data_IF_064503410569
#
_entry.id   IF_064503410569
#
_cell.length_a   1.000
_cell.length_b   1.000
_cell.length_c   1.000
_cell.angle_alpha   90.00
_cell.angle_beta   90.00
_cell.angle_gamma   90.00
#
_symmetry.space_group_name_H-M   'P 1'
#
loop_
_entity.id
_entity.type
_entity.pdbx_description
1 polymer ?
#
# COMPACT_ATOMS: atom_id res chain seq x y z
N UNK A 1 4.83 1.57 -9.65
CA UNK A 1 3.94 1.44 -8.88
C UNK A 1 3.57 2.63 -7.49
N UNK A 2 2.34 2.92 -7.40
CA UNK A 2 2.32 4.12 -6.14
C UNK A 2 1.49 3.51 -5.24
N UNK A 3 1.49 3.43 -3.94
CA UNK A 3 0.01 2.79 -3.00
C UNK A 3 -0.36 3.88 -2.73
N UNK A 4 -1.42 4.44 -1.94
CA UNK A 4 -2.12 5.32 -1.47
C UNK A 4 -2.82 5.05 0.12
N UNK A 5 -2.74 5.46 0.50
CA UNK A 5 -3.20 5.21 2.16
C UNK A 5 -4.34 5.76 2.81
N UNK A 6 -5.42 5.33 2.57
CA UNK A 6 -7.12 6.14 3.21
C UNK A 6 -6.54 6.18 4.66
N UNK A 7 -6.20 7.29 5.39
CA UNK A 7 -5.95 7.57 6.97
C UNK A 7 -6.96 7.42 7.45
N UNK A 8 -8.51 7.59 7.09
CA UNK A 8 -9.50 8.10 7.83
C UNK A 8 -9.83 6.00 7.85
N UNK A 9 -9.88 4.96 6.95
CA UNK A 9 -10.11 3.83 7.24
C UNK A 9 -8.99 3.07 7.67
N UNK A 10 -8.02 3.41 7.62
CA UNK A 10 -6.57 2.46 8.41
C UNK A 10 -6.59 2.47 10.08
N UNK A 11 -6.84 1.05 10.13
CA UNK A 11 -7.23 0.98 11.61
C UNK A 11 -5.39 0.56 12.19
N UNK A 12 -4.53 0.63 11.81
CA UNK A 12 -3.36 0.26 12.60
C UNK A 12 -2.81 -1.23 12.08
N UNK A 13 -3.17 -1.54 11.92
CA UNK A 13 -3.36 -3.75 12.30
C UNK A 13 -1.83 -3.77 11.90
N UNK A 14 -1.17 -3.30 10.74
CA UNK A 14 0.60 -3.60 10.89
C UNK A 14 0.34 -4.46 9.81
N UNK A 15 -0.37 -5.40 9.53
CA UNK A 15 -0.29 -6.35 8.64
C UNK A 15 0.39 -6.71 7.28
N UNK A 16 -0.13 -5.29 6.61
CA UNK A 16 0.83 -4.46 5.75
C UNK A 16 2.89 -4.33 5.32
N UNK A 17 2.97 -4.00 6.45
CA UNK A 17 3.72 -3.43 6.65
C UNK A 17 4.39 -4.96 7.16
N UNK A 18 4.12 -5.75 7.67
CA UNK A 18 4.77 -7.43 7.60
C UNK A 18 4.97 -7.75 6.69
N UNK A 19 3.61 -8.20 5.83
CA UNK A 19 3.83 -8.82 4.56
C UNK A 19 4.84 -7.97 3.71
N UNK A 20 4.60 -6.87 3.56
CA UNK A 20 5.79 -5.67 2.69
C UNK A 20 6.50 -4.74 3.16
N UNK A 21 7.78 -5.68 4.19
CA UNK A 21 8.27 -4.07 4.85
C UNK A 21 9.35 -3.63 3.82
N UNK A 22 9.68 -4.12 2.48
CA UNK A 22 10.52 -3.07 1.76
C UNK A 22 9.33 -2.18 0.65
N UNK A 23 8.05 -2.30 0.94
CA UNK A 23 7.38 -0.99 0.55
C UNK A 23 6.65 -0.53 1.23
N UNK A 24 6.28 -1.03 2.44
CA UNK A 24 5.34 -0.48 3.42
C UNK A 24 5.44 -0.55 4.64
N UNK A 25 5.58 0.56 5.29
CA UNK A 25 5.93 0.81 7.24
C UNK A 25 4.31 1.24 7.66
N UNK A 26 4.75 0.47 9.13
CA UNK A 26 3.62 1.19 10.39
C UNK A 26 4.39 2.60 11.17
N UNK A 27 3.94 3.54 10.91
CA UNK A 27 4.26 4.76 11.44
C UNK A 27 4.20 4.45 13.06
N UNK A 28 4.80 6.09 13.27
CA UNK A 28 5.19 6.06 14.85
C UNK A 28 3.38 6.81 15.46
N UNK A 29 2.42 7.28 14.75
CA UNK A 29 1.19 7.10 14.13
C UNK A 29 0.47 5.82 14.04
N UNK A 30 0.75 5.27 14.48
CA UNK A 30 0.22 3.75 13.95
C UNK A 30 -0.48 3.68 12.83
N UNK A 31 0.12 4.31 12.16
CA UNK A 31 -1.37 4.37 10.31
C UNK A 31 0.06 3.54 9.39
N UNK A 32 -0.48 3.12 8.44
CA UNK A 32 0.48 2.48 7.55
C UNK A 32 1.10 3.83 6.35
N UNK A 33 2.15 3.38 6.26
CA UNK A 33 2.94 4.20 4.92
C UNK A 33 3.57 3.52 3.91
N UNK A 34 3.53 4.11 2.78
CA UNK A 34 4.53 3.76 1.76
C UNK A 34 5.40 4.16 1.95
N UNK A 35 6.79 3.55 1.32
CA UNK A 35 8.05 3.88 1.73
C UNK A 35 8.28 5.17 0.53
N UNK A 36 9.46 5.82 -0.18
CA UNK A 36 9.26 6.70 -0.98
C UNK A 36 9.07 6.47 -2.28
N UNK A 37 9.86 5.55 -2.66
CA UNK A 37 9.98 4.84 -4.31
C UNK A 37 7.97 4.86 -4.51
N UNK A 38 7.20 4.27 -3.47
CA UNK A 38 6.09 3.36 -3.94
C UNK A 38 5.04 4.78 -3.10
N UNK A 39 5.55 5.88 -2.60
CA UNK A 39 4.74 6.89 -2.25
C UNK A 39 4.06 7.96 -3.85
N UNK A 40 5.30 8.13 -4.59
CA UNK A 40 5.25 8.93 -5.98
C UNK A 40 6.30 8.33 -6.72
N UNK A 41 7.56 7.55 -6.57
CA UNK A 41 8.56 7.35 -7.00
C UNK A 41 7.97 6.30 -8.07
N UNK A 42 7.03 5.73 -8.32
CA UNK A 42 6.89 4.57 -9.39
C UNK A 42 7.91 3.65 -8.90
N UNK A 43 7.65 2.61 -8.18
CA UNK A 43 8.66 1.51 -7.90
C UNK A 43 7.91 0.24 -8.62
N UNK A 44 8.69 -1.01 -8.46
CA UNK A 44 7.65 -1.61 -9.00
C UNK A 44 7.11 -2.84 -8.69
N UNK A 45 6.00 -3.69 -9.26
CA UNK A 45 5.10 -4.33 -9.20
C UNK A 45 5.68 -5.16 -8.26
N UNK A 46 5.47 -6.07 -7.48
CA UNK A 46 5.60 -7.19 -6.86
C UNK A 46 4.53 -8.36 -6.12
N UNK A 47 4.37 -9.20 -6.87
CA UNK A 47 3.58 -10.09 -6.28
C UNK A 47 2.55 -9.91 -4.57
N UNK A 48 4.08 -9.82 -3.35
CA UNK A 48 3.71 -9.55 -2.33
C UNK A 48 3.08 -7.94 -1.91
N UNK A 49 3.60 -7.34 -2.66
CA UNK A 49 2.71 -5.69 -2.83
C UNK A 49 1.45 -5.88 -2.73
N UNK A 50 1.19 -6.52 -4.35
CA UNK A 50 -0.56 -6.62 -4.87
C UNK A 50 -0.89 -7.70 -3.36
N UNK A 51 -0.70 -8.82 -3.00
CA UNK A 51 -1.55 -9.45 -1.75
C UNK A 51 -2.00 -8.48 -0.38
N UNK A 52 -0.57 -7.81 -0.15
CA UNK A 52 -0.27 -6.76 0.93
C UNK A 52 -1.99 -5.66 1.04
N UNK A 53 -1.85 -5.32 -0.45
CA UNK A 53 -2.64 -4.30 -0.30
C UNK A 53 -4.60 -5.23 -0.59
N UNK A 54 -4.56 -5.85 -0.68
CA UNK A 54 -5.59 -6.95 -1.25
C UNK A 54 -5.72 -7.32 0.67
N UNK A 55 -5.24 -8.10 1.35
CA UNK A 55 -5.06 -8.76 2.60
C UNK A 55 -5.40 -7.53 3.90
N UNK A 56 -5.40 -6.11 3.51
CA UNK A 56 -5.85 -5.00 4.11
C UNK A 56 -7.37 -5.53 4.32
N UNK A 57 -7.48 -5.68 5.85
CA UNK A 57 -8.68 -6.09 6.40
C UNK A 57 -10.14 -4.97 6.34
N UNK A 58 -9.36 -3.71 5.79
CA UNK A 58 -10.19 -2.47 5.73
C UNK A 58 -10.37 -1.87 5.03
N UNK A 59 -9.69 -2.52 3.11
CA UNK A 59 -9.52 -1.83 2.37
C UNK A 59 -8.76 -0.49 2.88
N UNK A 60 -7.71 -0.08 3.54
CA UNK A 60 -7.73 1.68 3.72
C UNK A 60 -6.12 1.52 2.37
N UNK A 61 -5.70 0.29 1.43
CA UNK A 61 -4.59 0.47 0.72
C UNK A 61 -5.18 0.61 -0.74
N UNK A 62 -4.73 0.70 -1.60
CA UNK A 62 -4.95 1.16 -2.97
C UNK A 62 -3.20 1.38 -3.77
N UNK A 63 -2.98 0.37 -5.00
CA UNK A 63 -2.40 0.26 -5.74
C UNK A 63 -2.58 0.90 -7.02
N UNK A 64 -1.69 1.86 -7.74
CA UNK A 64 -1.61 1.95 -8.95
C UNK A 64 -0.86 2.19 -9.48
N UNK A 65 -1.55 1.95 -11.24
CA UNK A 65 0.18 2.19 -12.23
C UNK A 65 0.42 3.49 -11.76
N UNK A 66 2.25 4.01 -11.76
CA UNK A 66 2.43 4.96 -12.01
C UNK A 66 2.32 5.50 -13.28
N UNK A 67 2.84 4.76 -14.08
CA UNK A 67 1.69 5.27 -15.65
C UNK A 67 0.34 5.03 -16.04
N UNK A 68 -0.18 6.19 -15.76
CA UNK A 68 -1.54 6.49 -16.16
C UNK A 68 -2.36 6.44 -15.11
N UNK A 69 -1.68 6.05 -13.77
CA UNK A 69 -2.82 6.41 -12.43
C UNK A 69 -4.04 5.12 -12.23
N UNK A 70 -3.98 4.45 -13.31
CA UNK A 70 -4.82 3.88 -12.91
C UNK A 70 -4.94 2.74 -11.38
N UNK A 71 -5.86 2.25 -10.95
CA UNK A 71 -6.01 1.65 -10.08
C UNK A 71 -5.10 -0.13 -10.32
N UNK A 72 -4.64 -0.98 -9.51
CA UNK A 72 -4.59 -2.24 -9.79
C UNK A 72 -4.85 -3.27 -8.94
N UNK A 73 -4.82 -2.62 -7.56
CA UNK A 73 -5.49 -2.89 -6.82
C UNK A 73 -6.33 -2.48 -5.70
N UNK A 74 -7.35 -3.05 -4.59
CA UNK A 74 -7.92 -4.37 -5.00
C UNK A 74 -8.67 -4.23 -6.95
N UNK A 75 -8.50 -5.30 -7.41
CA UNK A 75 -9.57 -5.06 -8.88
C UNK A 75 -11.23 -4.79 -7.88
N UNK A 76 -11.52 -3.63 -9.02
CA UNK A 76 -13.53 -4.58 -8.78
C UNK A 76 -13.86 -5.51 -9.80
#
# INVERSE_FOLDING_TARGET
MVVRVDRDRCIGSGMCAISVPAALALGPDGLARPLAGYASGGAELTPELAEAVEFCPVEALVLHSARGGHRIAPAE
#
